data_IF_173516287111
#
_entry.id   IF_173516287111
#
_cell.length_a   1.000
_cell.length_b   1.000
_cell.length_c   1.000
_cell.angle_alpha   90.00
_cell.angle_beta   90.00
_cell.angle_gamma   90.00
#
_symmetry.space_group_name_H-M   'P 1'
#
loop_
_entity.id
_entity.type
_entity.pdbx_description
1 polymer ?
#
# COMPACT_ATOMS: atom_id res chain seq x y z
N UNK A 1 -20.14 -11.26 -14.08
CA UNK A 1 -19.26 -11.03 -14.30
C UNK A 1 -18.56 -12.55 -13.20
N UNK A 2 -17.84 -13.31 -14.06
CA UNK A 2 -17.80 -14.55 -13.51
C UNK A 2 -15.92 -14.99 -12.85
N UNK A 3 -16.10 -14.99 -11.51
CA UNK A 3 -14.86 -14.92 -10.74
C UNK A 3 -14.06 -15.80 -11.92
N UNK A 4 -12.68 -15.52 -12.00
CA UNK A 4 -11.47 -15.78 -12.94
C UNK A 4 -11.01 -16.07 -11.56
N UNK A 5 -10.51 -17.41 -11.76
CA UNK A 5 -9.69 -18.43 -10.94
C UNK A 5 -8.88 -17.50 -10.04
N UNK A 6 -8.77 -18.22 -8.51
CA UNK A 6 -7.90 -17.87 -7.67
C UNK A 6 -6.03 -18.23 -7.94
N UNK A 7 -5.28 -17.23 -7.75
CA UNK A 7 -4.02 -16.98 -8.42
C UNK A 7 -3.30 -18.60 -8.75
N UNK A 8 -2.54 -19.08 -9.62
CA UNK A 8 -1.83 -19.98 -9.81
C UNK A 8 -0.85 -20.76 -9.20
N UNK A 9 -0.84 -21.52 -8.10
CA UNK A 9 0.32 -21.95 -7.21
C UNK A 9 1.73 -22.48 -8.14
N UNK A 10 2.33 -22.08 -9.57
CA UNK A 10 3.01 -22.28 -10.06
C UNK A 10 4.23 -21.63 -9.85
N UNK A 11 5.34 -22.59 -9.23
CA UNK A 11 6.30 -21.97 -9.22
C UNK A 11 7.24 -20.84 -10.16
N UNK A 12 6.67 -20.17 -10.56
CA UNK A 12 7.13 -19.10 -11.49
C UNK A 12 8.64 -18.41 -10.63
N UNK A 13 9.90 -18.72 -11.38
CA UNK A 13 10.78 -17.93 -10.70
C UNK A 13 10.18 -16.59 -10.87
N UNK A 14 9.46 -15.89 -9.31
CA UNK A 14 8.99 -14.17 -9.38
C UNK A 14 10.23 -13.45 -9.48
N UNK A 15 10.51 -12.82 -10.17
CA UNK A 15 11.24 -12.03 -11.13
C UNK A 15 11.74 -10.43 -10.10
N UNK A 16 13.11 -10.63 -9.64
CA UNK A 16 13.41 -9.55 -9.37
C UNK A 16 13.61 -8.13 -9.79
N UNK A 17 12.42 -7.15 -8.93
CA UNK A 17 13.07 -5.52 -9.16
C UNK A 17 13.63 -4.99 -9.46
N UNK A 18 15.17 -5.22 -9.08
CA UNK A 18 16.30 -4.46 -9.72
C UNK A 18 16.60 -4.89 -11.07
N UNK A 19 16.00 -5.98 -11.64
CA UNK A 19 16.27 -6.52 -12.64
C UNK A 19 16.03 -5.65 -13.88
N UNK A 20 16.91 -6.08 -15.09
CA UNK A 20 15.89 -5.31 -16.22
C UNK A 20 15.01 -5.59 -16.48
N UNK A 21 13.70 -5.15 -17.08
CA UNK A 21 12.50 -5.62 -17.23
C UNK A 21 11.84 -5.02 -18.73
N UNK A 22 11.46 -5.18 -19.62
CA UNK A 22 11.17 -4.71 -21.40
C UNK A 22 9.33 -4.49 -21.10
N UNK A 23 8.50 -4.55 -20.02
CA UNK A 23 7.54 -3.68 -19.34
C UNK A 23 7.68 -3.09 -18.20
N UNK A 24 8.49 -3.26 -17.11
CA UNK A 24 8.34 -2.91 -16.18
C UNK A 24 10.18 -2.09 -15.77
N UNK A 25 10.20 -1.05 -14.85
CA UNK A 25 11.29 -0.47 -14.23
C UNK A 25 10.86 0.15 -12.91
N UNK A 26 12.01 -0.27 -12.28
CA UNK A 26 12.28 0.66 -10.76
C UNK A 26 13.16 1.23 -10.55
N UNK A 27 13.01 2.96 -9.72
CA UNK A 27 14.07 3.43 -9.41
C UNK A 27 13.58 3.92 -7.88
N UNK A 28 14.70 4.07 -7.20
CA UNK A 28 14.42 4.80 -5.95
C UNK A 28 15.37 6.74 -5.89
N UNK A 29 14.46 7.38 -6.17
CA UNK A 29 15.14 8.39 -6.15
C UNK A 29 15.95 8.80 -5.14
N UNK A 30 17.14 9.34 -5.84
CA UNK A 30 18.38 9.90 -4.70
C UNK A 30 18.97 11.34 -5.38
N UNK A 31 19.03 11.47 -6.37
CA UNK A 31 19.39 12.95 -6.34
C UNK A 31 18.75 14.02 -7.38
N UNK A 32 18.36 13.15 -8.42
CA UNK A 32 17.56 13.44 -9.64
C UNK A 32 16.26 12.46 -9.96
N UNK A 33 14.92 13.11 -10.26
CA UNK A 33 13.95 12.08 -11.08
C UNK A 33 14.04 12.36 -12.62
N UNK A 34 14.07 10.92 -12.90
CA UNK A 34 13.74 10.56 -14.21
C UNK A 34 12.95 11.15 -14.77
N UNK A 35 13.56 11.92 -16.33
CA UNK A 35 12.57 12.62 -17.23
C UNK A 35 11.11 11.80 -17.57
N UNK A 36 9.85 12.51 -17.03
CA UNK A 36 9.02 11.72 -17.63
C UNK A 36 9.21 11.78 -19.58
N UNK A 37 8.57 10.24 -19.25
CA UNK A 37 8.50 9.52 -21.33
C UNK A 37 7.24 9.37 -21.34
N UNK A 38 6.88 9.81 -22.54
CA UNK A 38 5.93 8.92 -23.30
C UNK A 38 5.89 7.74 -23.16
N UNK A 39 6.58 6.92 -23.25
CA UNK A 39 6.63 5.39 -23.38
C UNK A 39 6.59 4.51 -21.69
N UNK A 40 6.36 5.81 -20.47
CA UNK A 40 6.40 5.39 -19.42
C UNK A 40 4.83 5.61 -18.41
N UNK A 41 4.30 4.51 -17.98
CA UNK A 41 3.18 4.39 -17.06
C UNK A 41 3.93 4.59 -15.67
N UNK A 42 4.13 5.89 -15.49
CA UNK A 42 4.61 6.37 -14.07
C UNK A 42 3.93 6.10 -12.74
N UNK A 43 4.23 5.09 -11.95
CA UNK A 43 3.82 4.88 -10.85
C UNK A 43 4.62 5.48 -9.17
N UNK A 44 3.82 6.75 -8.37
CA UNK A 44 4.31 7.43 -7.71
C UNK A 44 4.53 6.49 -6.04
N UNK A 45 5.42 6.18 -5.49
CA UNK A 45 5.89 5.50 -4.05
C UNK A 45 6.28 6.53 -2.93
N UNK A 46 5.39 6.49 -2.11
CA UNK A 46 5.84 7.34 -1.54
C UNK A 46 6.44 6.67 -0.17
N UNK A 47 7.73 7.03 -0.24
CA UNK A 47 9.05 6.01 0.97
C UNK A 47 8.45 6.42 2.05
N UNK A 48 7.84 6.05 3.14
CA UNK A 48 7.85 6.68 4.61
C UNK A 48 8.46 5.97 5.52
N UNK A 49 9.82 4.98 5.16
CA UNK A 49 10.41 4.37 6.04
C UNK A 49 11.41 4.78 6.73
N UNK A 50 12.15 6.01 6.11
CA UNK A 50 13.15 6.40 6.76
C UNK A 50 14.62 5.96 7.20
N UNK A 51 14.42 5.36 6.32
CA UNK A 51 16.34 4.48 5.80
C UNK A 51 15.79 2.86 6.60
N UNK A 52 14.71 2.83 7.63
CA UNK A 52 14.99 1.54 8.01
C UNK A 52 14.53 0.44 7.30
N UNK A 53 15.16 -0.50 7.39
CA UNK A 53 15.03 -2.13 6.78
C UNK A 53 13.65 -2.47 6.73
N UNK A 54 12.87 -2.27 5.45
CA UNK A 54 11.33 -2.69 5.74
C UNK A 54 11.35 -3.44 4.28
N UNK A 55 10.71 -4.88 4.62
CA UNK A 55 10.01 -5.57 3.62
C UNK A 55 8.70 -4.71 2.93
N UNK A 56 7.59 -4.09 3.77
CA UNK A 56 6.72 -3.39 3.05
C UNK A 56 7.19 -2.62 1.82
N UNK A 57 8.20 -1.59 1.36
CA UNK A 57 8.03 -1.06 0.39
C UNK A 57 8.56 -1.99 -0.84
N UNK A 58 9.23 -3.07 -0.54
CA UNK A 58 9.37 -4.02 -1.93
C UNK A 58 8.57 -4.53 -2.52
N UNK A 59 7.70 -5.08 -1.10
CA UNK A 59 6.58 -5.96 -1.39
C UNK A 59 5.44 -5.56 -2.55
N UNK A 60 5.42 -3.97 -1.93
CA UNK A 60 4.44 -2.84 -2.43
C UNK A 60 5.37 -2.64 -4.08
N UNK A 61 6.27 -2.64 -4.15
CA UNK A 61 6.99 -2.40 -5.08
C UNK A 61 6.51 -3.99 -6.36
N UNK A 62 6.78 -4.68 -5.65
CA UNK A 62 6.26 -6.13 -6.63
C UNK A 62 4.41 -6.31 -6.79
N UNK A 63 3.75 -6.18 -5.97
CA UNK A 63 2.76 -5.64 -6.60
C UNK A 63 2.41 -5.09 -7.73
N UNK A 64 3.12 -4.11 -7.52
CA UNK A 64 2.78 -3.51 -9.15
C UNK A 64 3.96 -4.13 -10.59
N UNK A 65 4.80 -4.79 -10.29
CA UNK A 65 5.38 -5.66 -10.86
C UNK A 65 4.38 -6.58 -11.25
N UNK A 66 3.91 -7.23 -10.74
CA UNK A 66 2.71 -8.71 -10.60
C UNK A 66 1.57 -7.91 -11.47
N UNK A 67 1.20 -6.93 -11.00
CA UNK A 67 -0.04 -6.56 -11.83
C UNK A 67 0.08 -5.81 -13.00
N UNK A 68 1.08 -5.37 -13.47
CA UNK A 68 1.95 -5.27 -14.82
C UNK A 68 1.84 -6.62 -15.35
N UNK A 69 2.50 -7.33 -14.98
CA UNK A 69 2.93 -8.63 -15.50
C UNK A 69 1.84 -9.52 -16.27
N UNK A 70 0.73 -9.06 -15.82
CA UNK A 70 -0.94 -9.44 -16.51
C UNK A 70 -1.33 -8.74 -17.76
N UNK A 71 -0.04 -7.66 -17.31
CA UNK A 71 -0.67 -7.28 -19.04
C UNK A 71 0.54 -6.77 -20.07
N UNK A 72 1.66 -7.74 -19.50
CA UNK A 72 3.23 -7.64 -20.14
C UNK A 72 3.17 -7.31 -21.87
N UNK A 73 2.44 -8.29 -22.58
CA UNK A 73 2.15 -8.54 -23.30
C UNK A 73 1.48 -7.29 -24.18
N UNK A 74 0.81 -6.13 -23.75
CA UNK A 74 0.06 -5.55 -24.28
C UNK A 74 1.21 -4.21 -23.88
N UNK A 75 2.02 -4.35 -22.85
CA UNK A 75 3.02 -3.54 -22.38
C UNK A 75 3.61 -3.16 -23.96
N UNK A 76 4.27 -4.34 -24.07
CA UNK A 76 5.26 -4.67 -25.35
C UNK A 76 4.97 -4.28 -26.32
N UNK A 77 3.75 -4.49 -27.01
CA UNK A 77 2.43 -4.40 -28.55
C UNK A 77 2.56 -2.81 -28.53
N UNK A 78 2.50 -2.15 -27.39
CA UNK A 78 2.42 -0.55 -27.67
C UNK A 78 3.88 0.00 -26.82
N UNK A 79 4.74 -0.36 -26.95
CA UNK A 79 6.59 -0.13 -26.66
C UNK A 79 5.98 0.61 -25.31
N UNK A 80 5.57 0.62 -24.32
CA UNK A 80 5.73 0.88 -22.69
C UNK A 80 5.97 0.25 -22.21
N UNK A 81 6.49 0.87 -20.73
CA UNK A 81 6.53 0.27 -19.67
C UNK A 81 5.75 0.66 -18.10
N UNK A 82 5.49 0.09 -17.43
CA UNK A 82 5.30 0.43 -16.02
C UNK A 82 6.24 1.00 -15.38
N UNK A 83 6.51 2.21 -14.98
CA UNK A 83 8.05 2.51 -13.82
C UNK A 83 6.99 3.13 -12.87
N UNK A 84 7.80 2.36 -11.62
CA UNK A 84 7.59 2.36 -9.95
C UNK A 84 8.79 3.59 -9.91
N UNK A 85 8.76 4.85 -9.48
CA UNK A 85 9.63 5.81 -9.21
C UNK A 85 8.93 6.09 -7.07
N UNK A 86 10.39 5.89 -6.39
CA UNK A 86 10.12 5.39 -5.31
C UNK A 86 10.55 6.78 -4.76
N UNK A 87 9.81 7.87 -3.94
CA UNK A 87 10.15 8.83 -2.87
C UNK A 87 10.56 9.43 -1.86
N UNK A 88 11.85 9.13 -1.29
CA UNK A 88 11.98 9.03 0.28
C UNK A 88 11.48 10.82 0.76
N UNK A 89 10.12 10.69 1.14
CA UNK A 89 9.28 11.77 1.49
C UNK A 89 9.67 12.08 2.90
N UNK A 90 10.47 11.78 3.83
CA UNK A 90 10.81 11.82 5.24
C UNK A 90 12.12 12.97 5.77
N UNK A 91 12.90 11.76 4.93
CA UNK A 91 14.46 12.80 4.72
C UNK A 91 14.67 13.34 3.97
N UNK A 92 14.13 13.25 2.65
CA UNK A 92 15.22 13.73 1.50
C UNK A 92 13.80 15.22 1.42
N UNK A 93 12.79 15.29 1.56
CA UNK A 93 11.22 15.99 1.77
C UNK A 93 11.11 15.69 -0.18
N UNK A 94 11.59 14.28 -0.57
CA UNK A 94 10.95 14.62 -2.26
C UNK A 94 9.71 13.90 -1.98
N UNK A 95 8.82 14.89 -2.80
CA UNK A 95 7.39 14.58 -2.80
C UNK A 95 7.26 14.57 -4.52
N UNK A 96 6.27 13.73 -4.78
CA UNK A 96 6.42 13.69 -6.21
C UNK A 96 5.19 14.70 -6.93
N UNK A 97 5.29 15.26 -8.04
CA UNK A 97 4.21 16.03 -8.79
C UNK A 97 2.93 15.93 -8.12
N UNK A 98 1.56 16.59 -8.19
CA UNK A 98 0.67 16.63 -8.13
C UNK A 98 -0.58 15.79 -9.23
N UNK A 99 -1.20 15.38 -9.18
CA UNK A 99 -1.96 14.27 -10.13
C UNK A 99 -2.38 14.69 -11.36
N UNK A 100 -2.35 16.59 -11.64
CA UNK A 100 -2.34 17.21 -13.29
C UNK A 100 -0.78 16.63 -13.25
N UNK A 101 -0.03 16.53 -13.27
CA UNK A 101 1.73 16.67 -13.63
C UNK A 101 1.41 15.41 -14.47
N UNK A 102 2.70 14.65 -13.99
CA UNK A 102 3.02 12.97 -14.86
C UNK A 102 2.25 12.06 -13.78
N UNK A 103 1.72 11.95 -12.71
CA UNK A 103 1.42 10.94 -12.04
C UNK A 103 -0.14 10.58 -11.75
N UNK A 104 -0.59 9.60 -12.03
CA UNK A 104 -2.17 9.31 -11.67
C UNK A 104 -2.47 7.91 -10.85
N UNK A 105 -1.52 7.52 -10.72
CA UNK A 105 -1.53 6.16 -9.34
C UNK A 105 -0.30 6.61 -7.96
N UNK A 106 -0.53 6.47 -7.44
CA UNK A 106 -0.08 6.90 -5.75
C UNK A 106 0.20 5.70 -4.90
N UNK A 107 0.91 4.83 -4.26
CA UNK A 107 1.19 4.03 -3.27
C UNK A 107 1.92 4.87 -2.37
N UNK A 108 0.91 4.95 -1.00
CA UNK A 108 1.72 5.18 0.41
C UNK A 108 2.54 4.06 0.93
N UNK A 109 3.81 4.20 1.52
CA UNK A 109 3.93 2.77 2.11
C UNK A 109 3.82 2.93 3.89
N UNK A 110 4.30 1.89 4.72
CA UNK A 110 4.03 2.16 6.09
C UNK A 110 5.16 2.19 6.38
N UNK A 111 5.68 2.96 7.49
CA UNK A 111 7.23 3.63 8.23
C UNK A 111 7.11 3.43 9.38
N UNK A 112 8.06 3.89 10.26
CA UNK A 112 8.27 3.99 11.70
C UNK A 112 8.04 5.22 12.24
N UNK A 113 7.45 5.39 13.44
CA UNK A 113 7.27 6.36 14.59
C UNK A 113 5.94 7.02 14.30
N UNK A 114 6.12 8.21 15.29
CA UNK A 114 4.46 8.83 15.22
C UNK A 114 4.43 9.52 14.02
N UNK A 115 3.02 9.59 13.64
CA UNK A 115 2.60 10.23 12.48
C UNK A 115 2.59 11.70 12.53
N UNK A 116 2.96 12.99 13.69
CA UNK A 116 3.44 13.95 13.80
C UNK A 116 4.68 14.20 14.00
N UNK A 117 5.24 14.58 12.84
CA UNK A 117 7.55 14.73 13.05
C UNK A 117 7.39 15.89 14.36
N UNK A 118 6.71 16.67 14.84
CA UNK A 118 7.04 16.82 15.79
C UNK A 118 7.68 15.88 17.51
N UNK A 119 6.88 14.40 17.69
CA UNK A 119 6.95 13.68 18.34
C UNK A 119 7.85 12.89 18.09
N UNK A 120 8.18 12.85 16.57
CA UNK A 120 9.85 12.27 16.45
C UNK A 120 10.90 12.47 16.70
N UNK A 121 11.70 12.64 18.05
CA UNK A 121 12.41 12.84 18.78
C UNK A 121 13.85 11.82 18.89
N UNK A 122 13.31 10.50 17.94
CA UNK A 122 14.42 9.64 17.95
C UNK A 122 14.70 9.07 19.23
N UNK A 123 14.26 9.40 20.55
CA UNK A 123 14.65 8.82 21.70
C UNK A 123 13.20 8.50 22.46
N UNK A 124 12.34 8.93 22.61
CA UNK A 124 10.94 8.47 23.09
C UNK A 124 10.64 6.90 22.39
N UNK A 125 9.88 6.29 23.07
CA UNK A 125 9.84 5.10 22.87
C UNK A 125 8.65 4.65 21.35
N UNK A 126 7.72 5.81 21.43
CA UNK A 126 6.61 6.20 20.00
C UNK A 126 7.37 6.57 18.97
N UNK A 127 8.57 7.28 18.88
CA UNK A 127 9.35 7.66 17.65
C UNK A 127 10.22 6.71 16.95
N UNK A 128 10.39 5.33 17.68
CA UNK A 128 11.25 4.16 17.06
C UNK A 128 12.24 4.37 17.09
N UNK A 129 12.65 5.77 17.51
CA UNK A 129 14.17 5.87 16.95
C UNK A 129 14.45 6.99 15.51
N UNK A 130 12.85 6.97 15.06
CA UNK A 130 13.01 8.27 14.53
C UNK A 130 13.31 10.08 14.54
N UNK A 131 14.85 9.95 14.26
CA UNK A 131 14.82 11.54 14.76
C UNK A 131 14.36 12.95 12.70
N UNK A 132 12.84 13.34 13.07
CA UNK A 132 12.94 13.96 11.56
C UNK A 132 12.31 15.63 11.50
N UNK A 133 12.20 16.28 10.81
CA UNK A 133 11.80 17.33 10.55
C UNK A 133 10.39 17.70 10.26
N UNK A 134 9.76 18.55 10.26
CA UNK A 134 7.78 18.63 9.81
C UNK A 134 8.39 19.18 8.24
N UNK A 135 9.45 19.21 7.74
CA UNK A 135 9.18 19.95 6.78
C UNK A 135 8.96 19.42 5.57
N UNK A 136 8.46 18.25 5.31
CA UNK A 136 7.78 17.30 4.67
C UNK A 136 6.22 16.91 4.62
N UNK A 137 5.70 17.74 6.03
CA UNK A 137 4.73 18.12 5.67
C UNK A 137 3.53 18.65 5.26
N UNK A 138 3.90 20.11 5.22
CA UNK A 138 2.71 20.64 4.60
C UNK A 138 2.84 20.15 2.94
N UNK A 139 4.07 20.26 2.25
CA UNK A 139 4.07 19.52 1.35
C UNK A 139 2.97 18.06 0.81
N UNK A 140 3.22 17.15 1.65
CA UNK A 140 2.55 15.82 1.71
C UNK A 140 0.91 16.65 1.89
N UNK A 141 0.12 16.67 2.87
CA UNK A 141 -0.76 17.27 2.93
C UNK A 141 -1.41 18.16 1.60
N UNK A 142 -0.64 19.04 0.89
CA UNK A 142 -1.05 19.43 -0.34
C UNK A 142 -1.16 18.03 -1.46
N UNK A 143 -0.42 17.46 -1.60
CA UNK A 143 -0.59 16.28 -2.31
C UNK A 143 -1.93 15.57 -1.96
N UNK A 144 -2.39 15.35 -0.45
CA UNK A 144 -3.46 15.21 -0.52
C UNK A 144 -4.75 16.06 -0.94
N UNK A 145 -4.26 17.00 -1.12
CA UNK A 145 -5.59 18.14 -1.17
C UNK A 145 -5.76 17.41 -2.78
N UNK A 146 -4.40 17.43 -3.49
CA UNK A 146 -4.67 17.87 -4.99
C UNK A 146 -5.30 16.29 -5.45
N UNK A 147 -4.72 14.98 -4.56
CA UNK A 147 -5.43 13.99 -4.94
C UNK A 147 -6.64 13.39 -4.89
N UNK A 148 -7.21 13.74 -3.27
CA UNK A 148 -9.08 14.25 -3.46
C UNK A 148 -9.48 15.10 -3.99
N UNK A 149 -8.64 16.31 -4.51
CA UNK A 149 -9.80 16.82 -5.39
C UNK A 149 -9.54 16.17 -6.82
N UNK A 150 -8.52 15.70 -7.18
CA UNK A 150 -8.46 15.13 -8.50
C UNK A 150 -9.36 14.15 -8.91
N UNK A 151 -10.10 13.93 -10.23
CA UNK A 151 -11.19 12.88 -10.78
C UNK A 151 -10.90 11.51 -10.54
N UNK A 152 -9.56 11.40 -11.20
CA UNK A 152 -9.19 10.46 -11.85
C UNK A 152 -8.31 9.71 -10.74
N UNK A 153 -7.35 10.42 -10.21
CA UNK A 153 -6.33 9.84 -9.63
C UNK A 153 -6.31 9.18 -8.40
N UNK A 154 -5.30 8.12 -8.05
CA UNK A 154 -5.43 7.09 -7.34
C UNK A 154 -4.51 7.11 -6.14
N UNK A 155 -4.75 6.97 -5.18
CA UNK A 155 -3.71 6.71 -3.91
C UNK A 155 -4.14 5.32 -3.19
N UNK A 156 -3.57 4.87 -3.26
CA UNK A 156 -3.54 3.51 -1.93
C UNK A 156 -2.62 3.83 -0.97
N UNK A 157 -3.02 4.14 0.60
CA UNK A 157 -1.91 4.50 1.64
C UNK A 157 -2.12 3.18 2.85
N UNK A 158 -1.08 2.67 2.60
CA UNK A 158 -0.55 1.60 3.70
C UNK A 158 -0.15 1.71 5.05
N UNK A 159 -0.66 1.58 6.45
CA UNK A 159 0.29 1.67 7.37
C UNK A 159 0.18 3.22 7.74
N UNK A 160 1.57 3.32 7.57
CA UNK A 160 1.92 4.64 8.09
C UNK A 160 1.29 6.01 7.19
N UNK A 161 1.38 5.66 5.90
CA UNK A 161 0.51 6.29 5.56
C UNK A 161 -0.73 6.69 5.34
N UNK A 162 -1.65 5.68 5.84
CA UNK A 162 -3.07 5.31 6.42
C UNK A 162 -3.27 6.77 7.81
N UNK A 163 -1.95 6.51 8.40
CA UNK A 163 -2.31 6.88 9.81
C UNK A 163 -2.35 8.80 9.19
N UNK A 164 -1.04 9.38 8.45
CA UNK A 164 -0.77 10.19 7.81
C UNK A 164 -2.60 10.98 6.81
N UNK A 165 -3.06 10.19 6.47
CA UNK A 165 -4.24 10.46 5.61
C UNK A 165 -5.04 10.15 7.00
N UNK A 166 -5.38 9.75 7.93
CA UNK A 166 -6.27 9.80 8.93
C UNK A 166 -5.85 11.13 9.77
N UNK A 167 -4.53 11.59 10.24
CA UNK A 167 -4.71 12.91 10.55
C UNK A 167 -4.61 14.18 9.74
N UNK A 168 -4.22 13.96 8.94
CA UNK A 168 -4.57 15.30 7.93
C UNK A 168 -5.81 15.34 7.25
N UNK A 169 -6.95 14.52 7.43
CA UNK A 169 -7.91 14.49 7.23
C UNK A 169 -9.10 14.87 8.69
N UNK A 170 -8.28 14.78 9.92
CA UNK A 170 -9.07 14.59 10.75
C UNK A 170 -10.44 13.86 11.50
N UNK A 171 -10.76 12.58 10.28
CA UNK A 171 -11.03 11.61 10.44
C UNK A 171 -11.01 10.64 11.74
N UNK A 172 -10.05 10.48 12.18
CA UNK A 172 -9.38 9.51 13.16
C UNK A 172 -8.04 10.23 14.33
N UNK A 173 -7.57 9.86 14.89
CA UNK A 173 -6.56 10.63 15.47
C UNK A 173 -5.48 8.96 16.29
N UNK A 174 -4.20 9.24 16.41
CA UNK A 174 -3.31 8.34 17.00
C UNK A 174 -3.39 8.16 18.20
N UNK A 175 -3.91 6.66 18.81
CA UNK A 175 -3.93 6.46 20.36
C UNK A 175 -2.75 4.78 20.55
N UNK A 176 -1.85 5.57 21.38
CA UNK A 176 -0.58 4.78 21.95
C UNK A 176 -1.17 3.29 22.19
N UNK A 177 -1.34 2.53 21.76
CA UNK A 177 -1.45 0.91 22.46
C UNK A 177 -0.26 0.68 23.75
N UNK A 178 -0.94 -0.19 24.43
CA UNK A 178 -0.24 -0.45 25.80
C UNK A 178 0.81 -1.68 25.32
N UNK A 179 0.46 -2.25 24.24
CA UNK A 179 1.24 -3.39 23.61
C UNK A 179 0.79 -3.29 21.89
N UNK A 180 2.29 -3.48 21.26
CA UNK A 180 2.20 -3.50 20.12
C UNK A 180 1.15 -4.30 19.53
N UNK A 181 0.42 -4.08 18.35
CA UNK A 181 0.06 -4.89 17.48
C UNK A 181 1.01 -6.22 16.75
N UNK A 182 0.48 -7.28 16.88
CA UNK A 182 1.61 -8.21 15.96
C UNK A 182 0.53 -9.56 14.75
N UNK A 183 0.94 -9.62 13.78
CA UNK A 183 0.86 -10.87 13.39
C UNK A 183 -0.63 -11.08 12.57
N UNK A 184 -2.13 -11.68 13.20
CA UNK A 184 -2.63 -11.84 12.31
C UNK A 184 -4.66 -11.35 12.83
N UNK A 185 -4.56 -10.04 13.83
CA UNK A 185 -5.34 -9.67 14.56
C UNK A 185 -7.04 -10.00 13.79
N UNK A 186 -7.87 -9.76 14.28
CA UNK A 186 -9.42 -10.29 13.83
C UNK A 186 -10.08 -8.77 13.38
N UNK A 187 -10.81 -8.43 12.68
CA UNK A 187 -11.21 -7.39 11.63
C UNK A 187 -12.53 -7.05 11.29
N UNK A 188 -13.26 -6.62 11.32
CA UNK A 188 -15.03 -6.66 10.95
C UNK A 188 -15.19 -5.40 10.04
N UNK A 189 -15.72 -5.91 8.64
CA UNK A 189 -16.58 -4.98 8.05
C UNK A 189 -17.57 -4.14 8.38
N UNK A 190 -17.31 -2.69 8.37
CA UNK A 190 -18.62 -1.96 8.35
C UNK A 190 -19.70 -2.04 7.99
N UNK A 191 -20.74 -1.43 8.25
CA UNK A 191 -22.03 -1.38 7.58
C UNK A 191 -22.43 -0.61 6.27
N UNK A 192 -21.20 0.33 6.32
CA UNK A 192 -21.10 1.14 4.94
C UNK A 192 -19.95 0.64 3.54
N UNK A 193 -18.99 -0.93 4.73
CA UNK A 193 -18.88 -1.35 3.69
C UNK A 193 -19.80 -2.99 2.76
N UNK A 194 -20.37 -3.04 4.04
CA UNK A 194 -21.34 -4.04 3.53
C UNK A 194 -22.10 -3.37 2.33
N UNK A 195 -22.29 -2.06 2.11
CA UNK A 195 -23.26 -1.75 1.07
C UNK A 195 -22.18 -0.92 -0.08
N UNK A 196 -21.01 -1.26 -0.06
CA UNK A 196 -19.97 -0.58 -1.21
C UNK A 196 -19.95 -1.58 -2.13
N UNK A 197 -19.89 -1.44 -3.41
CA UNK A 197 -20.02 -2.27 -4.55
C UNK A 197 -18.55 -3.18 -4.64
N UNK A 198 -17.71 -2.49 -4.38
CA UNK A 198 -16.14 -2.89 -4.20
C UNK A 198 -16.35 -4.22 -2.86
N UNK A 199 -16.39 -3.94 -1.85
CA UNK A 199 -16.55 -4.60 -0.24
C UNK A 199 -17.18 -5.31 -0.25
N UNK A 200 -18.63 -5.15 -0.39
CA UNK A 200 -19.47 -5.90 -0.61
C UNK A 200 -19.18 -7.73 -1.56
N UNK A 201 -18.33 -7.63 -2.29
CA UNK A 201 -17.62 -8.96 -2.78
C UNK A 201 -16.58 -9.53 -1.86
N UNK A 202 -16.20 -8.80 -1.02
CA UNK A 202 -15.15 -9.08 -0.08
C UNK A 202 -16.21 -9.63 1.04
N UNK A 203 -17.14 -8.84 1.48
CA UNK A 203 -17.77 -9.60 2.67
C UNK A 203 -18.71 -11.20 1.86
N UNK A 204 -19.31 -11.26 0.69
CA UNK A 204 -19.16 -12.87 -0.14
C UNK A 204 -18.69 -13.31 -0.01
N UNK A 205 -17.09 -13.40 -0.03
CA UNK A 205 -16.14 -13.85 0.35
C UNK A 205 -15.25 -14.67 1.81
N UNK A 206 -16.52 -13.61 2.84
CA UNK A 206 -16.05 -13.93 4.02
C UNK A 206 -17.11 -14.93 4.29
N UNK A 207 -16.82 -15.95 5.63
CA UNK A 207 -16.92 -16.93 5.87
C UNK A 207 -18.49 -16.86 6.77
N UNK A 208 -18.61 -15.74 6.91
CA UNK A 208 -19.69 -15.21 8.08
C UNK A 208 -20.26 -13.35 7.63
N UNK A 209 -19.77 -13.28 6.01
CA UNK A 209 -20.05 -12.25 5.66
C UNK A 209 -19.15 -10.76 6.15
N UNK A 210 -18.39 -11.06 7.39
CA UNK A 210 -18.16 -9.78 7.88
C UNK A 210 -16.76 -9.84 8.66
N UNK A 211 -16.17 -10.67 9.41
CA UNK A 211 -15.21 -10.83 9.69
C UNK A 211 -13.92 -11.53 9.36
N UNK A 212 -12.58 -11.02 9.24
CA UNK A 212 -11.26 -11.15 8.25
C UNK A 212 -10.21 -11.01 9.28
N UNK A 213 -9.20 -11.28 8.74
CA UNK A 213 -7.98 -10.98 9.27
C UNK A 213 -6.82 -10.60 8.53
N UNK A 214 -6.22 -9.37 8.76
CA UNK A 214 -4.89 -8.75 8.32
C UNK A 214 -3.91 -9.12 9.25
N UNK A 215 -2.62 -8.82 7.99
CA UNK A 215 -1.39 -8.82 8.54
C UNK A 215 -1.02 -7.64 9.42
N UNK A 216 -0.22 -7.50 10.28
CA UNK A 216 -0.57 -6.18 11.58
C UNK A 216 0.68 -6.05 12.20
N UNK A 217 1.61 -4.98 12.36
CA UNK A 217 2.60 -4.45 13.10
C UNK A 217 2.49 -3.25 13.63
N UNK A 218 1.46 -2.68 14.22
CA UNK A 218 1.29 -1.37 14.19
C UNK A 218 1.48 -1.00 15.89
N UNK A 219 1.81 -0.07 15.90
CA UNK A 219 2.36 0.83 17.47
C UNK A 219 1.07 1.91 17.88
N UNK A 220 0.20 2.41 17.03
CA UNK A 220 -0.89 2.81 17.63
C UNK A 220 -2.28 2.30 16.76
N UNK A 221 -3.33 2.92 17.53
CA UNK A 221 -4.40 2.87 16.38
C UNK A 221 -4.99 3.74 16.23
N UNK A 222 -6.11 4.00 15.09
CA UNK A 222 -6.37 5.12 14.61
C UNK A 222 -8.09 4.82 15.46
N UNK A 223 -8.19 5.60 16.23
CA UNK A 223 -9.05 5.82 16.54
C UNK A 223 -10.24 6.97 16.16
N UNK A 224 -11.60 6.91 15.47
CA UNK A 224 -12.61 6.89 14.85
C UNK A 224 -13.01 8.58 15.57
N UNK A 225 -12.53 9.57 14.84
CA UNK A 225 -13.28 10.92 15.95
C UNK A 225 -14.96 11.19 15.28
N UNK A 226 -14.76 11.35 13.74
CA UNK A 226 -15.60 11.75 13.31
C UNK A 226 -15.60 11.24 11.46
N UNK A 227 -16.58 10.37 10.82
CA UNK A 227 -16.08 9.85 9.28
C UNK A 227 -16.53 11.56 8.27
N UNK A 228 -17.25 12.05 8.50
CA UNK A 228 -16.94 13.47 7.66
C UNK A 228 -18.17 12.63 6.25
N UNK A 229 -16.95 12.88 5.69
CA UNK A 229 -17.15 12.78 4.25
C UNK A 229 -16.95 11.15 3.65
N UNK A 230 -15.44 10.74 4.72
CA UNK A 230 -14.75 9.65 4.04
C UNK A 230 -15.99 8.32 4.72
N UNK A 231 -15.79 7.20 4.06
CA UNK A 231 -16.66 5.87 4.35
C UNK A 231 -15.25 5.27 5.69
N UNK A 232 -15.89 4.49 6.56
CA UNK A 232 -15.05 3.72 7.33
C UNK A 232 -15.33 2.63 6.75
N UNK A 233 -14.42 1.48 6.57
CA UNK A 233 -14.79 0.25 5.89
C UNK A 233 -14.78 -0.83 6.45
N UNK A 234 -13.50 -0.74 7.43
CA UNK A 234 -13.21 -2.19 8.67
C UNK A 234 -12.60 -1.23 10.11
N UNK A 235 -13.09 -2.06 10.70
CA UNK A 235 -12.71 -1.88 12.68
C UNK A 235 -11.42 -3.00 12.68
N UNK A 236 -10.90 -2.57 13.99
CA UNK A 236 -10.80 -4.06 14.31
C UNK A 236 -11.62 -4.77 15.23
N UNK A 237 -11.56 -6.04 15.49
CA UNK A 237 -12.68 -6.16 16.05
C UNK A 237 -12.24 -6.46 17.76
N UNK A 238 -13.33 -6.13 18.28
CA UNK A 238 -13.47 -5.58 19.83
C UNK A 238 -13.06 -4.06 20.10
N UNK A 239 -12.45 -3.58 19.44
CA UNK A 239 -12.46 -1.96 19.17
C UNK A 239 -13.51 -1.71 18.61
N UNK A 240 -14.39 -0.55 19.29
CA UNK A 240 -15.65 -0.28 18.13
C UNK A 240 -15.42 0.72 17.30
N UNK A 241 -13.80 1.61 17.46
CA UNK A 241 -13.80 2.79 17.07
C UNK A 241 -12.09 2.54 16.37
N UNK A 242 -11.93 1.88 16.73
CA UNK A 242 -10.29 1.34 15.96
C UNK A 242 -10.03 1.16 14.88
N UNK A 243 -9.80 2.42 13.95
CA UNK A 243 -10.43 2.33 12.50
C UNK A 243 -9.04 1.53 11.97
N UNK A 244 -9.23 0.39 11.00
CA UNK A 244 -8.53 -0.38 9.96
C UNK A 244 -8.76 -0.15 8.32
N UNK A 245 -9.65 0.45 7.69
CA UNK A 245 -9.82 0.89 6.61
C UNK A 245 -10.54 1.80 6.44
N UNK A 246 -10.13 2.74 5.51
CA UNK A 246 -10.88 4.35 4.74
C UNK A 246 -11.14 4.12 3.76
N UNK A 247 -12.13 4.57 3.34
CA UNK A 247 -12.25 5.28 1.59
C UNK A 247 -12.51 6.86 1.56
N UNK A 248 -11.63 7.72 0.87
CA UNK A 248 -11.85 9.04 0.69
C UNK A 248 -12.92 9.70 -0.45
N UNK A 249 -12.66 8.71 -1.08
CA UNK A 249 -13.23 8.85 -2.82
C UNK A 249 -13.34 7.31 -3.40
N UNK A 250 -14.14 7.59 -4.34
CA UNK A 250 -14.27 6.91 -5.41
C UNK A 250 -13.93 6.87 -6.94
N UNK A 251 -13.50 5.77 -7.22
CA UNK A 251 -13.41 6.45 -9.13
C UNK A 251 -14.97 6.68 -9.73
N UNK A 252 -14.98 7.09 -10.80
CA UNK A 252 -16.12 7.91 -11.69
C UNK A 252 -17.40 6.74 -12.03
N UNK A 253 -16.81 5.63 -12.04
CA UNK A 253 -17.79 4.49 -12.18
C UNK A 253 -18.29 3.89 -10.85
N UNK A 254 -18.09 4.89 -9.55
CA UNK A 254 -18.77 4.59 -8.39
C UNK A 254 -18.72 2.86 -7.58
N UNK A 255 -17.50 2.55 -8.33
CA UNK A 255 -17.25 0.97 -8.35
C UNK A 255 -15.45 1.20 -7.37
N UNK A 256 -14.89 1.13 -7.66
CA UNK A 256 -13.24 1.23 -6.69
C UNK A 256 -13.35 2.14 -6.19
N UNK A 257 -12.56 1.61 -5.12
CA UNK A 257 -12.02 2.88 -4.37
C UNK A 257 -11.01 3.55 -4.93
N UNK A 258 -10.94 4.75 -5.20
CA UNK A 258 -9.85 5.86 -5.54
C UNK A 258 -8.25 6.50 -4.46
N UNK A 259 -9.15 6.50 -3.31
CA UNK A 259 -8.65 7.20 -2.48
C UNK A 259 -8.97 6.21 -1.17
N UNK A 260 -8.01 5.12 -1.03
CA UNK A 260 -8.33 4.08 -0.02
C UNK A 260 -6.91 4.22 1.37
N UNK A 261 -7.37 4.23 2.35
CA UNK A 261 -6.30 3.79 2.98
C UNK A 261 -6.59 2.85 4.09
N UNK A 262 -5.73 2.02 4.47
CA UNK A 262 -5.57 0.80 5.25
C UNK A 262 -4.01 0.63 6.34
N UNK A 263 -4.67 0.24 7.54
CA UNK A 263 -3.96 0.00 8.82
C UNK A 263 -2.66 -0.73 8.72
N UNK A 264 -2.90 -2.13 8.45
CA UNK A 264 -2.77 -3.04 8.27
C UNK A 264 -2.01 -3.33 6.87
N UNK A 265 -1.19 -4.24 6.44
CA UNK A 265 0.01 -4.59 5.44
C UNK A 265 -0.43 -5.74 4.86
N UNK A 266 -0.95 -5.50 3.74
CA UNK A 266 -2.09 -5.76 2.48
C UNK A 266 -1.10 -6.29 1.49
N UNK A 267 0.12 -5.70 1.41
CA UNK A 267 1.57 -6.26 0.62
C UNK A 267 1.99 -7.38 1.11
N UNK A 268 1.77 -8.22 2.33
CA UNK A 268 2.86 -8.99 2.97
C UNK A 268 1.44 -10.50 2.52
N UNK A 269 1.04 -10.52 1.33
CA UNK A 269 0.16 -11.73 0.88
C UNK A 269 0.24 -13.04 1.54
N UNK A 270 1.31 -13.71 1.25
CA UNK A 270 1.93 -14.95 1.25
C UNK A 270 2.79 -15.70 1.92
N UNK A 271 3.36 -16.49 1.89
CA UNK A 271 4.76 -16.82 2.61
C UNK A 271 6.01 -17.23 1.80
N UNK A 272 5.33 -17.06 0.73
CA UNK A 272 6.25 -17.60 -0.40
C UNK A 272 6.67 -16.29 -1.27
N UNK A 273 5.62 -15.54 -0.98
CA UNK A 273 6.26 -13.63 -1.59
C UNK A 273 7.00 -13.12 -0.62
N UNK A 274 6.90 -13.45 0.87
CA UNK A 274 7.44 -12.51 1.44
C UNK A 274 8.75 -13.61 1.82
N UNK A 275 8.76 -14.38 1.52
CA UNK A 275 9.96 -15.19 1.67
C UNK A 275 10.96 -14.91 0.52
N UNK A 276 10.69 -14.61 -0.57
CA UNK A 276 11.23 -14.44 -2.02
C UNK A 276 11.99 -12.51 -2.01
N UNK A 277 10.99 -11.73 -1.30
CA UNK A 277 11.59 -10.09 -0.86
C UNK A 277 12.96 -10.41 0.66
N UNK A 278 12.55 -10.84 0.88
CA UNK A 278 13.49 -11.37 1.92
C UNK A 278 14.67 -11.65 1.43
N UNK A 279 15.01 -12.70 0.32
CA UNK A 279 15.88 -13.46 -0.19
C UNK A 279 16.57 -12.47 -1.08
N UNK A 280 15.95 -11.48 -1.67
CA UNK A 280 15.95 -10.78 -2.65
C UNK A 280 17.26 -9.62 -1.67
N UNK A 281 16.33 -8.93 -0.71
CA UNK A 281 16.87 -7.90 0.27
C UNK A 281 18.23 -8.57 0.57
N UNK A 282 18.67 -9.84 0.72
CA UNK A 282 19.91 -10.73 1.29
C UNK A 282 20.81 -10.60 0.17
N UNK A 283 20.40 -10.84 -1.22
CA UNK A 283 21.35 -11.19 -2.19
C UNK A 283 21.65 -9.66 -2.49
N UNK A 284 21.12 -8.91 -2.50
CA UNK A 284 21.31 -7.33 -2.33
C UNK A 284 22.02 -6.75 -1.36
N UNK A 285 22.59 -7.30 -0.30
CA UNK A 285 23.11 -7.33 0.93
C UNK A 285 22.73 -5.93 1.63
N UNK A 286 20.82 -5.66 1.81
CA UNK A 286 20.30 -4.51 1.92
C UNK A 286 20.03 -4.72 3.33
N UNK A 287 20.30 -5.92 3.84
CA UNK A 287 19.74 -6.47 5.65
C UNK A 287 21.07 -7.45 5.61
N UNK A 288 21.43 -7.42 7.42
CA UNK A 288 21.75 -8.38 8.00
C UNK A 288 21.49 -10.32 7.68
N UNK A 289 21.84 -11.04 8.30
CA UNK A 289 21.74 -12.33 7.70
C UNK A 289 21.07 -12.26 9.39
N UNK A 290 20.93 -11.99 10.67
CA UNK A 290 20.64 -11.97 12.08
C UNK A 290 19.37 -11.55 11.18
N UNK A 291 19.12 -10.26 10.88
CA UNK A 291 17.86 -9.40 10.74
C UNK A 291 17.21 -10.58 9.79
N UNK A 292 17.62 -10.96 8.27
CA UNK A 292 16.77 -11.92 7.95
C UNK A 292 15.99 -13.38 8.58
N UNK A 293 17.13 -14.14 8.95
CA UNK A 293 16.80 -15.18 9.88
C UNK A 293 15.87 -14.58 10.72
N UNK A 294 15.69 -13.89 11.63
CA UNK A 294 14.91 -13.71 12.87
C UNK A 294 13.47 -13.57 11.85
N UNK A 295 13.16 -12.53 10.73
CA UNK A 295 12.05 -12.09 9.80
C UNK A 295 11.81 -13.35 9.29
N UNK A 296 12.34 -14.42 8.77
CA UNK A 296 12.05 -14.85 7.97
C UNK A 296 11.34 -16.51 8.77
N UNK A 297 11.46 -17.16 10.26
CA UNK A 297 11.23 -17.70 11.14
C UNK A 297 9.67 -17.36 11.56
N UNK A 298 9.81 -15.63 11.88
CA UNK A 298 8.22 -14.88 11.87
C UNK A 298 7.25 -15.45 11.06
N UNK A 299 7.53 -14.88 9.67
CA UNK A 299 6.99 -15.24 8.69
C UNK A 299 6.63 -16.42 8.25
N UNK A 300 7.25 -17.28 8.22
CA UNK A 300 7.14 -18.86 8.25
C UNK A 300 6.11 -19.83 9.42
N UNK A 301 6.02 -19.00 10.80
CA UNK A 301 5.01 -18.93 11.51
C UNK A 301 3.45 -18.62 11.47
N UNK A 302 3.80 -17.21 10.84
CA UNK A 302 2.72 -16.46 10.89
C UNK A 302 1.25 -16.85 9.85
N UNK A 303 2.50 -17.36 8.31
CA UNK A 303 1.08 -17.83 7.82
C UNK A 303 0.92 -19.42 7.16
N UNK A 304 0.49 -19.86 7.68
CA UNK A 304 0.14 -21.77 7.75
C UNK A 304 -1.24 -21.64 7.99
N UNK A 305 -2.23 -22.52 7.03
CA UNK A 305 -3.60 -23.11 6.65
C UNK A 305 -4.39 -21.80 6.51
N UNK A 306 -5.04 -21.47 7.36
CA UNK A 306 -6.47 -20.85 7.77
C UNK A 306 -6.06 -19.18 7.49
N UNK A 307 -4.61 -18.70 8.46
CA UNK A 307 -3.82 -17.47 8.04
C UNK A 307 -3.49 -17.01 6.46
N UNK A 308 -3.06 -17.86 6.21
CA UNK A 308 -2.25 -17.70 4.19
C UNK A 308 -3.34 -16.96 3.69
N UNK A 309 -4.75 -18.08 3.75
CA UNK A 309 -5.97 -17.91 3.05
C UNK A 309 -6.80 -16.69 3.53
N UNK A 310 -6.67 -16.47 4.38
CA UNK A 310 -7.17 -15.37 5.14
C UNK A 310 -6.38 -13.91 4.69
N UNK A 311 -4.93 -14.12 4.79
CA UNK A 311 -4.14 -12.97 4.03
C UNK A 311 -4.07 -12.59 2.52
N UNK A 312 -4.22 -13.66 1.78
CA UNK A 312 -4.55 -13.70 0.44
C UNK A 312 -5.86 -12.81 -0.50
N UNK A 313 -6.77 -12.72 0.74
CA UNK A 313 -8.13 -12.81 0.57
C UNK A 313 -8.25 -10.88 0.89
N UNK A 314 -7.75 -10.50 1.85
CA UNK A 314 -7.60 -9.24 2.69
C UNK A 314 -6.75 -8.38 1.64
N UNK A 315 -5.77 -8.79 1.71
CA UNK A 315 -4.93 -8.88 0.35
C UNK A 315 -5.61 -7.87 -0.94
N UNK A 316 -6.63 -8.80 -1.65
CA UNK A 316 -7.15 -8.55 -2.94
C UNK A 316 -7.66 -7.71 -2.55
N UNK A 317 -8.90 -7.54 -1.59
CA UNK A 317 -9.59 -6.65 -1.68
C UNK A 317 -9.52 -5.48 -0.95
N UNK A 318 -8.00 -4.73 -0.12
CA UNK A 318 -7.63 -3.51 0.31
C UNK A 318 -6.47 -3.25 -0.15
N UNK A 319 -5.56 -3.76 -1.13
CA UNK A 319 -4.53 -3.40 -1.80
C UNK A 319 -4.78 -3.88 -3.42
N UNK A 320 -4.61 -5.23 -3.51
CA UNK A 320 -4.03 -5.74 -4.83
C UNK A 320 -5.33 -5.30 -5.89
N UNK A 321 -6.99 -5.62 -5.70
CA UNK A 321 -7.57 -5.55 -6.39
C UNK A 321 -7.60 -3.76 -6.90
N UNK A 322 -7.82 -3.10 -6.08
CA UNK A 322 -7.94 -1.70 -6.42
C UNK A 322 -6.51 -1.15 -7.08
N UNK A 323 -5.36 -1.82 -7.03
CA UNK A 323 -4.05 -1.56 -7.48
C UNK A 323 -4.06 -1.79 -9.38
N UNK A 324 -4.66 -3.00 -9.11
CA UNK A 324 -4.32 -4.01 -10.73
C UNK A 324 -5.58 -3.27 -11.86
N UNK A 325 -7.05 -2.54 -10.84
CA UNK A 325 -7.70 -1.96 -11.69
C UNK A 325 -7.62 -0.44 -12.00
N UNK A 326 -6.78 0.22 -11.27
CA UNK A 326 -5.83 1.44 -11.72
C UNK A 326 -5.01 1.63 -12.82
N UNK A 327 -4.10 0.55 -12.03
CA UNK A 327 -2.95 0.19 -13.73
C UNK A 327 -3.16 -0.29 -14.66
N UNK A 328 -4.87 -1.20 -14.85
CA UNK A 328 -4.89 -1.25 -15.91
C UNK A 328 -5.50 -0.45 -17.01
N UNK A 329 -6.55 0.48 -16.09
CA UNK A 329 -7.09 1.72 -16.29
C UNK A 329 -5.87 2.53 -17.23
N UNK A 330 -4.76 2.80 -16.45
CA UNK A 330 -4.06 4.12 -17.24
C UNK A 330 -2.95 2.64 -18.36
N UNK A 331 -2.79 1.83 -18.49
CA UNK A 331 -1.82 0.94 -19.10
C UNK A 331 -3.13 0.86 -20.66
N UNK A 332 -4.50 1.17 -20.31
CA UNK A 332 -5.72 0.74 -21.72
C UNK A 332 -5.33 2.23 -22.25
N UNK A 333 -5.78 3.37 -21.58
CA UNK A 333 -6.03 4.85 -22.09
C UNK A 333 -4.62 5.31 -22.72
N UNK A 334 -3.39 4.53 -22.42
CA UNK A 334 -2.21 4.36 -23.55
C UNK A 334 -2.19 3.66 -24.71
N UNK A 335 -3.11 2.24 -24.62
CA UNK A 335 -3.55 1.57 -25.60
C UNK A 335 -4.13 1.90 -26.90
N UNK A 336 -5.45 3.19 -26.69
CA UNK A 336 -6.10 3.94 -27.14
C UNK A 336 -5.55 5.04 -28.30
N UNK A 337 -5.63 5.14 -29.25
CA UNK A 337 -4.99 6.30 -30.51
C UNK A 337 -5.78 7.70 -29.43
N UNK A 338 -4.56 8.48 -29.75
CA UNK A 338 -5.09 10.07 -29.39
C UNK A 338 -6.07 10.75 -30.53
N UNK A 339 -7.51 10.77 -29.68
CA UNK A 339 -8.60 11.23 -30.68
C UNK A 339 -8.01 12.66 -31.02
#
# INVERSE_FOLDING_TARGET
MTARTLIPTDSMHRRDIHQPNDFFEYVRIEDSVPAAARDRIDVAVLDMNHFWPNVGHDSLVHAVLEAAEEFADELKRIGAKVRVLSYDVRRRNAIPESPNGRFQLYIGTGGPGHLDPRLNDGASEWSQGVHETTAWEAPLFRLFDDLLAHRTAAFLAVCHSFGLVCRWSGVAHPELRSEKSSGMPLNRLSREALQHPWFEQFANALPDGQHFRVVDNRLFDLELESAGKSAPIAFEEGGNTALTMIELARDAGGTMPRFLGVNHHPEIIDRDHIMQVLDEKRAHGEVSEQWYSERAVTMRDLFRGENERQSRLTSHYSLLGPLRFHLERLIRSRSLPAS
#
